data_IF_364394988548
#
_entry.id   IF_364394988548
#
_cell.length_a   1.000
_cell.length_b   1.000
_cell.length_c   1.000
_cell.angle_alpha   90.00
_cell.angle_beta   90.00
_cell.angle_gamma   90.00
#
_symmetry.space_group_name_H-M   'P 1'
#
loop_
_entity.id
_entity.type
_entity.pdbx_description
1 polymer ?
#
# COMPACT_ATOMS: atom_id res chain seq x y z
N UNK A 1 39.05 41.89 24.67
CA UNK A 1 39.16 40.73 25.59
C UNK A 1 37.72 40.60 26.47
N UNK A 2 36.97 39.44 25.42
CA UNK A 2 36.03 38.75 26.33
C UNK A 2 35.41 37.81 25.47
N UNK A 3 36.82 36.49 25.06
CA UNK A 3 35.87 35.68 24.03
C UNK A 3 36.56 34.21 24.97
N UNK A 4 36.46 33.88 25.78
CA UNK A 4 36.46 32.73 26.30
C UNK A 4 36.02 32.32 27.69
N UNK A 5 35.16 31.95 27.23
CA UNK A 5 34.13 31.40 28.39
C UNK A 5 32.41 31.08 27.64
N UNK A 6 32.66 29.75 26.95
CA UNK A 6 31.50 28.58 26.93
C UNK A 6 32.12 27.16 25.92
N UNK A 7 32.92 27.28 26.20
CA UNK A 7 33.18 25.67 25.52
C UNK A 7 32.62 24.56 26.51
N UNK A 8 32.36 24.60 27.59
CA UNK A 8 31.71 23.62 28.45
C UNK A 8 30.43 23.59 28.20
N UNK A 9 29.57 24.66 27.59
CA UNK A 9 28.20 24.91 27.38
C UNK A 9 28.38 24.33 26.06
N UNK A 10 29.16 25.01 24.91
CA UNK A 10 29.26 24.15 23.83
C UNK A 10 29.39 22.70 23.98
N UNK A 11 30.09 22.10 24.47
CA UNK A 11 29.95 20.00 24.56
C UNK A 11 28.97 19.82 24.91
N UNK A 12 28.17 20.41 26.34
CA UNK A 12 27.04 19.99 26.81
C UNK A 12 25.77 19.98 25.65
N UNK A 13 25.87 21.19 24.64
CA UNK A 13 25.02 21.28 23.72
C UNK A 13 24.95 20.66 22.43
N UNK A 14 26.39 19.99 22.25
CA UNK A 14 26.67 18.88 21.48
C UNK A 14 26.40 17.46 21.61
N UNK A 15 27.05 17.09 23.02
CA UNK A 15 26.27 15.96 23.92
C UNK A 15 24.74 15.31 23.22
N UNK A 16 24.17 16.54 23.79
CA UNK A 16 22.37 16.39 24.09
C UNK A 16 21.92 16.70 22.18
N UNK A 17 22.27 17.12 21.93
CA UNK A 17 22.18 17.14 19.98
C UNK A 17 22.72 15.83 19.59
N UNK A 18 23.58 15.46 20.19
CA UNK A 18 24.07 13.40 19.77
C UNK A 18 22.93 12.70 20.09
N UNK A 19 22.69 13.03 21.56
CA UNK A 19 21.95 11.62 22.11
C UNK A 19 20.59 12.13 21.96
N UNK A 20 19.78 13.31 21.54
CA UNK A 20 18.97 13.36 20.67
C UNK A 20 18.64 12.61 19.42
N UNK A 21 19.64 12.76 18.48
CA UNK A 21 19.66 12.03 17.16
C UNK A 21 20.27 10.54 17.59
N UNK A 22 20.44 9.97 18.32
CA UNK A 22 20.86 8.57 18.68
C UNK A 22 19.47 8.39 19.30
N UNK A 23 18.98 8.84 20.01
CA UNK A 23 17.47 8.75 20.25
C UNK A 23 16.51 8.04 18.93
N UNK A 24 16.68 9.22 18.17
CA UNK A 24 15.56 8.92 17.13
C UNK A 24 16.58 7.86 16.18
N UNK A 25 17.45 7.72 15.55
CA UNK A 25 17.87 6.51 15.15
C UNK A 25 17.94 5.40 15.82
N UNK A 26 17.76 5.20 17.10
CA UNK A 26 17.41 4.11 17.69
C UNK A 26 15.67 3.82 17.51
N UNK A 27 14.81 4.60 17.51
CA UNK A 27 13.28 4.95 17.38
C UNK A 27 13.37 3.99 15.79
N UNK A 28 14.27 4.63 15.08
CA UNK A 28 13.64 4.15 13.90
C UNK A 28 14.49 2.55 13.42
N UNK A 29 15.04 2.15 13.94
CA UNK A 29 15.64 0.92 14.22
C UNK A 29 14.89 0.15 14.77
N UNK A 30 14.24 0.93 15.97
CA UNK A 30 13.26 -0.70 16.82
C UNK A 30 12.13 -0.88 15.43
N UNK A 31 11.34 0.60 15.10
CA UNK A 31 10.52 0.45 14.25
C UNK A 31 10.68 -0.62 13.44
N UNK A 32 11.78 -0.42 12.46
CA UNK A 32 12.49 -1.48 11.17
C UNK A 32 12.13 -2.66 11.46
N UNK A 33 12.99 -3.02 12.49
CA UNK A 33 12.78 -4.22 13.19
C UNK A 33 11.25 -4.92 13.83
N UNK A 34 10.54 -4.03 14.44
CA UNK A 34 9.54 -4.53 14.58
C UNK A 34 8.12 -4.51 12.94
N UNK A 35 8.46 -3.68 12.38
CA UNK A 35 7.88 -4.26 11.05
C UNK A 35 8.62 -5.39 10.40
N UNK A 36 9.87 -5.61 10.18
CA UNK A 36 10.50 -7.10 9.74
C UNK A 36 9.86 -7.97 10.52
N UNK A 37 10.06 -8.04 11.78
CA UNK A 37 9.75 -9.09 12.97
C UNK A 37 7.79 -9.50 12.04
N UNK A 38 7.05 -8.71 12.28
CA UNK A 38 5.61 -8.62 11.34
C UNK A 38 5.45 -8.89 10.44
N UNK A 39 6.47 -9.24 9.63
CA UNK A 39 6.48 -9.54 7.75
C UNK A 39 7.09 -11.40 7.97
N UNK A 40 8.33 -11.26 8.86
CA UNK A 40 8.02 -13.10 9.23
C UNK A 40 7.16 -13.39 10.10
N UNK A 41 6.43 -13.11 10.73
CA UNK A 41 5.31 -13.87 11.52
C UNK A 41 4.50 -14.05 10.57
N UNK A 42 4.10 -13.17 9.67
CA UNK A 42 3.51 -13.54 8.92
C UNK A 42 3.68 -14.83 7.40
N UNK A 43 5.04 -14.92 7.72
CA UNK A 43 5.74 -15.91 6.54
C UNK A 43 5.09 -16.88 7.22
N UNK A 44 5.50 -16.99 8.77
CA UNK A 44 5.51 -18.01 9.66
C UNK A 44 4.41 -18.65 9.88
N UNK A 45 3.24 -17.81 9.81
CA UNK A 45 1.97 -18.19 9.85
C UNK A 45 1.24 -18.67 8.45
N UNK A 46 1.84 -17.97 7.40
CA UNK A 46 1.39 -18.93 6.39
C UNK A 46 1.86 -20.11 5.76
N UNK A 47 3.15 -20.69 6.44
CA UNK A 47 3.64 -21.77 5.89
C UNK A 47 3.63 -22.82 7.21
N UNK A 48 3.01 -22.60 8.60
CA UNK A 48 2.85 -23.12 9.75
C UNK A 48 1.60 -24.26 9.70
N UNK A 49 1.04 -24.20 8.98
CA UNK A 49 -0.39 -24.65 8.63
C UNK A 49 -0.77 -25.66 7.67
N UNK A 50 0.92 -26.25 7.21
CA UNK A 50 0.94 -26.65 6.41
C UNK A 50 1.53 -27.56 6.04
N UNK A 51 0.91 -28.79 5.74
CA UNK A 51 1.90 -29.97 5.46
C UNK A 51 3.17 -30.27 4.92
N UNK A 52 3.99 -31.48 5.21
CA UNK A 52 4.86 -31.49 4.54
C UNK A 52 4.99 -31.51 2.64
N UNK A 53 3.45 -31.94 2.71
CA UNK A 53 3.28 -32.41 1.27
C UNK A 53 2.76 -31.21 0.64
N UNK A 54 1.79 -30.59 1.33
CA UNK A 54 1.53 -28.64 0.96
C UNK A 54 2.43 -28.21 0.49
N UNK A 55 3.69 -28.14 1.88
CA UNK A 55 4.94 -27.05 1.58
C UNK A 55 5.51 -27.30 -0.03
N UNK A 56 5.95 -28.79 -0.41
CA UNK A 56 6.12 -29.64 -1.59
C UNK A 56 5.33 -29.02 -3.08
N UNK A 57 4.44 -29.13 -2.65
CA UNK A 57 3.09 -28.68 -3.62
C UNK A 57 3.30 -27.11 -3.91
N UNK A 58 3.64 -26.04 -3.12
CA UNK A 58 3.46 -25.32 -3.32
C UNK A 58 4.87 -24.40 -3.85
N UNK A 59 6.16 -25.34 -3.51
CA UNK A 59 6.81 -24.88 -4.54
C UNK A 59 6.61 -25.19 -5.81
N UNK A 60 6.30 -26.47 -6.26
CA UNK A 60 5.86 -27.04 -7.44
C UNK A 60 4.81 -26.00 -8.19
N UNK A 61 3.89 -25.62 -7.72
CA UNK A 61 2.81 -24.44 -7.98
C UNK A 61 3.77 -23.45 -8.45
N UNK A 62 4.56 -22.88 -7.42
CA UNK A 62 5.03 -21.68 -7.68
C UNK A 62 6.69 -21.60 -9.31
N UNK A 63 7.16 -22.70 -8.86
CA UNK A 63 7.90 -23.10 -10.07
C UNK A 63 7.46 -23.36 -11.80
N UNK A 64 6.15 -23.98 -11.47
CA UNK A 64 5.26 -24.00 -12.63
C UNK A 64 5.18 -22.85 -13.39
N UNK A 65 4.88 -21.90 -12.29
CA UNK A 65 4.23 -20.56 -12.88
C UNK A 65 4.95 -19.90 -13.59
N UNK A 66 6.18 -19.96 -13.81
CA UNK A 66 7.34 -19.76 -14.34
C UNK A 66 8.02 -20.57 -15.60
N UNK A 67 7.52 -21.62 -15.53
CA UNK A 67 7.53 -22.78 -16.42
C UNK A 67 6.40 -22.69 -18.04
N UNK A 68 7.05 -23.09 -18.88
CA UNK A 68 5.52 -23.07 -20.05
C UNK A 68 5.88 -21.72 -20.69
N UNK A 69 4.49 -21.46 -20.57
CA UNK A 69 4.26 -20.20 -21.43
C UNK A 69 3.78 -19.64 -20.05
N UNK A 70 3.65 -19.32 -19.13
CA UNK A 70 3.32 -18.95 -17.68
C UNK A 70 4.07 -17.86 -17.11
N UNK A 71 5.42 -17.53 -17.23
CA UNK A 71 6.28 -16.57 -17.66
C UNK A 71 5.96 -15.08 -18.45
N UNK A 72 5.24 -15.43 -19.49
CA UNK A 72 4.47 -14.44 -20.44
C UNK A 72 3.77 -13.53 -19.83
N UNK A 73 2.51 -14.46 -18.78
CA UNK A 73 1.64 -13.82 -18.04
C UNK A 73 2.52 -12.81 -16.71
N UNK A 74 3.02 -13.62 -16.55
CA UNK A 74 3.97 -12.91 -15.18
C UNK A 74 4.76 -11.48 -16.14
N UNK A 75 5.43 -11.47 -16.79
CA UNK A 75 6.06 -10.29 -17.62
C UNK A 75 4.75 -9.21 -17.80
N UNK A 76 3.71 -9.78 -18.18
CA UNK A 76 2.55 -8.83 -18.62
C UNK A 76 1.75 -8.38 -17.18
N UNK A 77 1.74 -9.25 -16.18
CA UNK A 77 1.41 -8.50 -15.02
C UNK A 77 2.73 -6.94 -14.86
N UNK A 78 3.71 -7.88 -14.49
CA UNK A 78 4.68 -6.66 -14.76
C UNK A 78 4.88 -5.53 -15.26
N UNK A 79 4.77 -5.55 -16.46
CA UNK A 79 4.15 -4.65 -17.28
C UNK A 79 3.15 -3.36 -17.31
N UNK A 80 1.68 -4.17 -16.87
CA UNK A 80 1.18 -3.69 -16.04
C UNK A 80 1.07 -3.12 -15.32
N UNK A 81 1.77 -3.06 -13.90
CA UNK A 81 2.17 -2.35 -12.69
C UNK A 81 3.08 -1.09 -13.19
N UNK A 82 4.08 -1.39 -14.48
CA UNK A 82 4.70 -0.30 -14.73
C UNK A 82 3.94 0.83 -15.41
N UNK A 83 3.12 0.41 -16.47
CA UNK A 83 1.74 1.20 -16.97
C UNK A 83 1.31 1.92 -15.30
N UNK A 84 0.78 1.06 -14.63
CA UNK A 84 0.32 1.93 -13.02
C UNK A 84 0.89 2.51 -12.47
N UNK A 85 2.23 2.58 -12.22
CA UNK A 85 3.17 3.59 -11.74
C UNK A 85 3.23 4.62 -12.59
N UNK A 86 3.31 4.97 -13.93
CA UNK A 86 3.52 5.89 -15.00
C UNK A 86 2.10 6.84 -14.61
N UNK A 87 0.91 6.15 -14.92
CA UNK A 87 -0.44 6.55 -14.41
C UNK A 87 0.04 7.32 -12.50
N UNK A 88 0.16 7.10 -11.95
CA UNK A 88 0.22 7.33 -11.01
C UNK A 88 1.33 8.82 -10.96
N UNK A 89 2.34 8.84 -11.64
CA UNK A 89 2.98 9.78 -12.05
C UNK A 89 2.33 11.16 -12.51
N UNK A 90 1.51 10.55 -13.58
CA UNK A 90 1.13 11.23 -14.37
C UNK A 90 -0.35 12.93 -13.46
N UNK A 91 -1.52 11.60 -12.98
CA UNK A 91 -1.98 12.27 -11.47
C UNK A 91 -1.21 12.94 -10.81
N UNK A 92 -0.14 12.82 -10.34
CA UNK A 92 0.60 13.80 -9.54
C UNK A 92 1.27 14.94 -10.16
N UNK A 93 1.18 14.84 -11.69
CA UNK A 93 0.99 16.22 -12.51
C UNK A 93 0.46 16.96 -11.88
N UNK A 94 -0.98 16.30 -12.57
CA UNK A 94 -2.05 17.18 -12.50
C UNK A 94 -2.45 18.11 -11.52
N UNK A 95 -1.91 17.13 -10.05
CA UNK A 95 -2.29 17.92 -9.28
C UNK A 95 -1.36 19.34 -8.54
N UNK A 96 -0.37 19.55 -8.98
CA UNK A 96 1.13 20.06 -9.01
C UNK A 96 0.28 21.56 -9.89
N UNK A 97 -0.03 21.29 -10.88
CA UNK A 97 -0.13 22.27 -12.09
C UNK A 97 -1.41 23.17 -11.36
N UNK A 98 -2.60 23.10 -10.58
CA UNK A 98 -3.16 24.45 -10.27
C UNK A 98 -2.00 25.43 -9.39
N UNK A 99 -0.93 24.74 -8.48
CA UNK A 99 -0.13 25.29 -7.63
C UNK A 99 1.10 25.87 -8.51
N UNK A 100 0.59 26.15 -10.11
CA UNK A 100 1.63 26.63 -10.73
C UNK A 100 3.71 26.37 -10.50
N UNK A 101 3.12 24.56 -10.39
CA UNK A 101 3.95 24.13 -10.81
C UNK A 101 4.13 22.55 -11.60
N UNK A 102 4.92 23.16 -12.69
CA UNK A 102 5.04 22.51 -14.04
C UNK A 102 6.17 21.41 -13.59
N UNK A 103 5.91 20.05 -13.41
CA UNK A 103 6.96 19.00 -13.25
C UNK A 103 6.57 18.33 -14.91
N UNK A 104 7.95 17.43 -14.89
CA UNK A 104 8.00 16.40 -15.98
C UNK A 104 7.55 15.15 -15.64
N UNK A 105 6.36 14.78 -16.49
CA UNK A 105 6.07 13.41 -16.27
C UNK A 105 7.18 12.26 -15.88
N UNK A 106 8.06 12.43 -16.96
CA UNK A 106 8.82 11.55 -16.44
C UNK A 106 9.50 11.85 -15.54
N UNK A 107 9.88 12.63 -14.64
CA UNK A 107 10.46 12.94 -13.18
C UNK A 107 9.40 12.19 -12.90
N UNK A 108 8.12 12.64 -12.68
CA UNK A 108 7.48 12.43 -11.62
C UNK A 108 7.11 10.76 -11.64
N UNK A 109 7.08 9.69 -12.70
CA UNK A 109 7.43 8.88 -12.70
C UNK A 109 8.51 7.76 -12.22
N UNK A 110 9.83 8.76 -12.74
CA UNK A 110 10.81 8.02 -11.19
C UNK A 110 10.59 8.24 -9.80
N UNK A 111 10.54 9.34 -9.27
CA UNK A 111 10.02 10.05 -8.06
C UNK A 111 9.17 8.93 -7.22
N UNK A 112 7.95 8.10 -8.15
CA UNK A 112 7.10 7.53 -7.40
C UNK A 112 7.86 6.02 -7.55
N UNK A 113 8.62 6.20 -8.58
CA UNK A 113 9.25 4.33 -8.72
C UNK A 113 10.02 4.24 -7.56
N UNK A 114 10.87 5.45 -7.37
CA UNK A 114 11.93 5.43 -6.25
C UNK A 114 11.28 5.00 -4.63
N UNK A 115 10.44 6.44 -4.59
CA UNK A 115 9.34 6.01 -3.89
C UNK A 115 9.05 4.25 -3.59
N UNK A 116 8.49 3.86 -4.34
CA UNK A 116 8.22 2.01 -4.04
C UNK A 116 9.53 1.49 -3.57
N UNK A 117 10.36 1.58 -4.15
CA UNK A 117 11.87 0.89 -4.35
C UNK A 117 12.03 1.36 -2.69
N UNK A 118 12.08 2.47 -2.35
CA UNK A 118 11.97 3.06 -0.81
C UNK A 118 11.36 2.03 0.17
N UNK A 119 10.31 1.86 0.08
CA UNK A 119 8.95 1.82 0.75
C UNK A 119 9.53 -0.02 0.93
N UNK A 120 10.32 -0.41 -0.27
CA UNK A 120 9.95 -2.34 0.27
C UNK A 120 11.22 -2.37 1.18
N UNK A 121 12.03 -1.23 1.11
CA UNK A 121 13.51 -1.37 2.31
C UNK A 121 12.77 -0.92 3.84
N UNK A 122 12.45 0.26 3.71
CA UNK A 122 12.23 0.93 5.08
C UNK A 122 10.44 1.75 4.49
N UNK A 123 9.34 1.44 5.85
CA UNK A 123 8.07 1.33 5.71
C UNK A 123 7.94 2.99 5.48
N UNK A 124 7.08 3.63 4.59
CA UNK A 124 6.98 5.04 4.71
C UNK A 124 7.88 5.91 4.35
N UNK A 125 8.73 5.42 4.00
CA UNK A 125 10.14 6.41 3.49
C UNK A 125 9.96 6.21 1.76
N UNK A 126 9.48 5.89 1.17
CA UNK A 126 8.84 6.42 0.22
C UNK A 126 8.32 7.70 -0.42
N UNK A 127 7.33 7.81 0.13
CA UNK A 127 6.37 9.09 0.21
C UNK A 127 7.69 10.76 0.42
N UNK A 128 8.44 10.44 1.63
CA UNK A 128 9.50 11.54 2.11
C UNK A 128 10.43 11.56 0.44
N UNK A 129 11.30 10.46 0.01
CA UNK A 129 11.75 10.00 -1.30
C UNK A 129 11.19 11.28 -2.31
N UNK A 130 9.60 10.53 -2.71
CA UNK A 130 9.23 11.10 -3.67
C UNK A 130 9.04 12.67 -3.45
N UNK A 131 8.99 13.62 -2.55
CA UNK A 131 8.55 14.49 -2.32
C UNK A 131 9.85 15.40 -2.21
N UNK A 132 11.18 14.77 -1.49
CA UNK A 132 12.45 14.87 -1.57
C UNK A 132 13.10 15.01 -3.29
N UNK A 133 12.53 14.17 -4.04
CA UNK A 133 13.04 14.29 -5.41
C UNK A 133 12.61 15.26 -6.01
N UNK A 134 11.29 15.71 -6.19
CA UNK A 134 10.56 16.32 -6.78
C UNK A 134 10.74 17.90 -6.13
N UNK A 135 11.54 18.01 -4.85
CA UNK A 135 11.65 19.53 -3.99
C UNK A 135 13.68 19.54 -5.30
N UNK A 136 14.00 18.76 -5.35
CA UNK A 136 15.88 18.90 -5.74
C UNK A 136 15.84 18.95 -7.23
N UNK A 137 14.73 18.25 -7.87
CA UNK A 137 14.50 18.49 -9.58
C UNK A 137 13.83 19.59 -10.19
N UNK A 138 12.83 19.61 -9.39
CA UNK A 138 11.74 20.24 -10.31
C UNK A 138 11.30 21.25 -9.14
N UNK A 139 11.78 21.66 -8.55
CA UNK A 139 12.03 23.14 -7.31
C UNK A 139 10.48 23.39 -6.75
N UNK A 140 9.68 21.87 -6.27
CA UNK A 140 8.45 21.84 -5.57
C UNK A 140 8.75 21.39 -4.68
N UNK A 141 7.88 22.48 -3.56
CA UNK A 141 8.78 22.60 -2.00
C UNK A 141 7.90 21.41 -1.51
N UNK A 142 8.40 20.93 -0.51
CA UNK A 142 8.30 19.29 -0.13
C UNK A 142 7.01 19.47 0.56
N UNK A 143 6.20 20.99 1.32
CA UNK A 143 5.04 20.43 1.89
C UNK A 143 3.79 20.37 1.16
N UNK A 144 4.08 21.41 -0.42
CA UNK A 144 3.05 21.13 -1.16
C UNK A 144 3.07 19.93 -1.99
N UNK A 145 4.35 18.92 -2.22
CA UNK A 145 4.83 17.33 -2.82
C UNK A 145 3.77 16.93 -1.76
N UNK A 146 4.17 16.79 -0.38
CA UNK A 146 3.53 16.14 0.13
C UNK A 146 2.44 16.11 0.35
N UNK A 147 1.74 17.28 0.23
CA UNK A 147 0.32 17.93 -0.08
C UNK A 147 -0.59 16.71 -0.73
N UNK A 148 -0.12 16.75 -1.70
CA UNK A 148 -0.72 15.80 -3.16
C UNK A 148 -0.23 14.41 -2.95
N UNK A 149 0.65 13.74 -2.37
CA UNK A 149 0.58 12.55 -2.27
C UNK A 149 -0.50 12.11 -0.94
N UNK A 150 -0.47 13.32 -0.16
CA UNK A 150 -1.65 12.71 1.04
C UNK A 150 -3.35 12.85 0.75
N UNK A 151 -3.13 13.56 -0.30
CA UNK A 151 -4.98 13.69 -0.97
C UNK A 151 -4.59 12.57 -1.91
N UNK A 152 -3.81 11.88 -2.95
CA UNK A 152 -4.00 10.70 -3.56
C UNK A 152 -3.81 9.21 -2.43
N UNK A 153 -3.80 9.33 -0.99
CA UNK A 153 -3.61 8.47 -0.61
C UNK A 153 -5.03 8.48 -0.03
N UNK A 154 -5.74 9.18 0.29
CA UNK A 154 -6.98 9.46 0.36
C UNK A 154 -8.12 8.99 -0.63
N UNK A 155 -7.50 9.26 -1.78
CA UNK A 155 -8.42 8.98 -2.79
C UNK A 155 -8.57 6.97 -2.95
N UNK A 156 -7.49 7.14 -2.75
CA UNK A 156 -6.72 5.47 -3.02
C UNK A 156 -7.73 4.44 -2.09
N UNK A 157 -7.89 5.63 -1.29
CA UNK A 157 -8.62 4.54 -0.08
C UNK A 157 -9.75 4.39 -0.24
N UNK A 158 -10.71 5.62 -0.37
CA UNK A 158 -11.92 5.98 -1.08
C UNK A 158 -12.26 4.66 -2.32
N UNK A 159 -11.65 4.94 -3.06
CA UNK A 159 -11.66 3.56 -4.46
C UNK A 159 -11.71 2.37 -4.05
N UNK A 160 -10.69 2.30 -3.14
CA UNK A 160 -10.63 0.76 -2.45
C UNK A 160 -11.59 0.32 -1.81
N UNK A 161 -12.31 1.82 -0.99
CA UNK A 161 -13.94 1.17 -0.33
C UNK A 161 -14.83 0.92 -0.73
N UNK A 162 -15.10 1.59 -2.23
CA UNK A 162 -16.01 1.29 -3.62
C UNK A 162 -16.03 0.22 -4.23
N UNK A 163 -14.64 -0.18 -4.35
CA UNK A 163 -14.13 -1.36 -5.01
C UNK A 163 -14.72 -2.93 -4.05
N UNK A 164 -14.71 -2.10 -2.50
CA UNK A 164 -14.19 -3.02 -2.04
C UNK A 164 -16.15 -3.57 -2.01
N UNK A 165 -16.87 -2.66 -2.05
CA UNK A 165 -18.41 -2.97 -1.94
C UNK A 165 -19.25 -3.10 -3.02
N UNK A 166 -18.24 -2.94 -4.37
CA UNK A 166 -19.07 -3.82 -5.34
C UNK A 166 -18.41 -5.02 -5.52
N UNK A 167 -17.56 -5.35 -5.06
CA UNK A 167 -16.91 -6.91 -5.10
C UNK A 167 -17.82 -8.02 -4.12
N UNK A 168 -18.23 -6.92 -2.94
CA UNK A 168 -19.28 -7.54 -1.93
C UNK A 168 -20.47 -7.42 -2.56
N UNK A 169 -21.51 -7.37 -3.37
CA UNK A 169 -22.64 -6.82 -3.97
C UNK A 169 -22.28 -8.08 -4.80
N UNK A 170 -21.52 -8.04 -5.63
CA UNK A 170 -21.16 -8.91 -7.08
C UNK A 170 -21.33 -10.22 -6.50
N UNK A 171 -20.65 -10.46 -5.27
CA UNK A 171 -20.15 -12.05 -4.38
C UNK A 171 -21.47 -11.92 -3.44
N UNK A 172 -22.46 -11.24 -3.29
CA UNK A 172 -23.56 -11.43 -2.23
C UNK A 172 -24.08 -12.82 -2.29
N UNK A 173 -24.02 -13.39 -3.62
CA UNK A 173 -25.11 -14.95 -3.37
C UNK A 173 -23.92 -15.97 -2.42
N UNK A 174 -22.74 -16.17 -2.88
CA UNK A 174 -21.73 -17.15 -2.69
C UNK A 174 -21.46 -16.16 -0.76
N UNK A 175 -21.38 -15.54 -0.70
CA UNK A 175 -21.14 -15.05 0.73
C UNK A 175 -22.45 -15.60 1.58
N UNK A 176 -24.16 -15.41 1.09
CA UNK A 176 -25.10 -15.91 1.75
C UNK A 176 -24.82 -17.46 1.84
N UNK A 177 -24.67 -18.22 0.68
CA UNK A 177 -24.70 -19.73 0.81
C UNK A 177 -23.39 -20.29 1.82
N UNK A 178 -22.18 -19.65 1.66
CA UNK A 178 -21.21 -19.50 2.82
C UNK A 178 -21.93 -19.53 4.27
N UNK A 179 -22.09 -17.85 4.28
CA UNK A 179 -23.11 -18.13 5.70
C UNK A 179 -24.16 -19.41 5.78
N UNK A 180 -24.82 -19.51 4.88
CA UNK A 180 -25.90 -20.71 5.22
C UNK A 180 -24.92 -21.74 5.66
N UNK A 181 -24.10 -22.14 4.92
CA UNK A 181 -23.81 -23.72 4.93
C UNK A 181 -22.95 -23.84 5.96
N UNK A 182 -22.41 -22.92 6.49
CA UNK A 182 -21.63 -22.82 8.01
C UNK A 182 -21.98 -22.02 9.11
N UNK A 183 -23.75 -22.54 9.04
CA UNK A 183 -24.40 -22.03 10.22
C UNK A 183 -24.38 -20.49 10.76
N UNK A 184 -23.67 -19.94 10.28
CA UNK A 184 -23.18 -18.60 10.92
C UNK A 184 -24.21 -17.62 11.29
N UNK A 185 -25.13 -17.16 10.95
CA UNK A 185 -26.51 -17.46 11.26
C UNK A 185 -26.88 -18.22 12.09
N UNK A 186 -27.32 -19.52 12.13
CA UNK A 186 -27.59 -19.85 13.02
C UNK A 186 -26.96 -19.71 14.75
N UNK A 187 -25.59 -19.61 14.31
CA UNK A 187 -24.35 -19.70 15.30
C UNK A 187 -24.90 -17.87 16.18
N UNK A 188 -24.82 -16.74 15.04
CA UNK A 188 -25.41 -15.43 15.85
C UNK A 188 -26.47 -15.67 16.18
N UNK A 189 -27.46 -15.88 15.76
CA UNK A 189 -29.23 -16.23 16.48
C UNK A 189 -28.71 -16.78 17.74
N UNK A 190 -28.16 -17.95 17.76
CA UNK A 190 -28.09 -19.01 18.98
C UNK A 190 -27.22 -18.25 19.89
N UNK A 191 -26.11 -17.68 19.87
CA UNK A 191 -25.66 -16.59 20.44
C UNK A 191 -26.32 -15.18 21.14
N UNK A 192 -27.25 -14.85 19.71
CA UNK A 192 -28.05 -13.85 20.68
C UNK A 192 -29.00 -14.06 21.16
N UNK A 193 -29.71 -15.43 21.11
CA UNK A 193 -30.58 -16.39 22.00
C UNK A 193 -30.49 -16.14 23.44
N UNK A 194 -32.24 -15.97 24.05
CA UNK A 194 -31.79 -15.95 25.58
C UNK A 194 -31.45 -14.63 26.12
N UNK A 195 -30.92 -14.97 27.15
CA UNK A 195 -30.39 -14.17 28.16
C UNK A 195 -29.37 -13.32 27.77
N UNK A 196 -28.44 -14.17 26.51
CA UNK A 196 -27.13 -13.43 26.13
C UNK A 196 -27.82 -12.16 25.00
N UNK A 197 -28.60 -12.55 24.45
CA UNK A 197 -29.41 -11.16 23.81
C UNK A 197 -28.97 -9.74 24.80
N UNK A 198 -29.71 -10.17 25.31
CA UNK A 198 -30.14 -8.42 26.64
C UNK A 198 -29.02 -8.34 26.87
N UNK A 199 -28.05 -9.57 27.59
CA UNK A 199 -26.40 -9.11 27.91
C UNK A 199 -25.94 -8.45 27.06
N UNK A 200 -25.71 -8.58 25.59
CA UNK A 200 -24.91 -7.97 24.25
C UNK A 200 -25.80 -6.65 24.20
N UNK A 201 -27.12 -6.45 24.07
CA UNK A 201 -27.90 -5.30 24.11
C UNK A 201 -27.66 -4.02 25.02
N UNK A 202 -27.21 -4.60 26.46
CA UNK A 202 -27.08 -3.97 27.77
C UNK A 202 -25.60 -3.23 27.80
N UNK A 203 -24.23 -4.12 27.03
CA UNK A 203 -23.42 -4.09 27.31
C UNK A 203 -23.05 -2.79 26.41
N UNK A 204 -24.13 -2.91 24.26
CA UNK A 204 -23.99 -2.06 23.58
C UNK A 204 -24.58 -0.79 23.77
N UNK A 205 -25.63 -0.75 25.12
CA UNK A 205 -26.01 0.53 25.35
C UNK A 205 -25.13 1.19 26.55
N UNK A 206 -24.39 0.28 27.14
CA UNK A 206 -23.76 0.83 28.12
C UNK A 206 -22.38 1.48 27.70
N UNK A 207 -21.59 0.79 26.58
CA UNK A 207 -21.18 1.36 25.31
C UNK A 207 -20.82 2.45 25.16
N UNK A 208 -22.47 2.79 24.43
CA UNK A 208 -23.11 4.21 23.66
C UNK A 208 -22.51 5.37 24.81
N UNK A 209 -23.33 4.92 26.12
CA UNK A 209 -23.30 5.86 27.40
C UNK A 209 -22.06 6.12 27.83
N UNK A 210 -21.21 5.61 28.08
CA UNK A 210 -20.00 5.50 28.52
C UNK A 210 -19.17 6.52 27.46
N UNK A 211 -19.31 6.34 26.30
CA UNK A 211 -18.47 7.12 25.15
C UNK A 211 -19.29 8.10 24.94
N UNK A 212 -20.79 8.60 24.98
CA UNK A 212 -21.27 9.87 25.34
C UNK A 212 -20.60 10.71 26.65
N UNK A 213 -21.02 9.78 28.09
CA UNK A 213 -20.38 10.45 28.90
C UNK A 213 -18.72 11.15 29.03
N UNK A 214 -18.10 10.26 28.57
CA UNK A 214 -16.74 10.55 28.16
C UNK A 214 -16.14 11.07 27.04
N UNK A 215 -17.40 11.51 26.06
CA UNK A 215 -16.90 12.28 24.77
C UNK A 215 -15.68 13.37 24.91
N UNK A 216 -16.28 14.08 25.83
CA UNK A 216 -15.31 14.88 26.19
C UNK A 216 -13.53 14.85 26.53
N UNK A 217 -13.23 13.96 27.34
CA UNK A 217 -12.02 13.19 27.14
C UNK A 217 -11.59 11.94 26.03
N UNK A 218 -12.46 11.47 25.31
CA UNK A 218 -12.35 10.77 24.34
C UNK A 218 -11.63 11.04 23.31
N UNK A 219 -12.18 12.74 23.36
CA UNK A 219 -11.75 13.78 21.97
C UNK A 219 -10.62 14.08 22.66
N UNK A 220 -10.05 14.28 23.76
CA UNK A 220 -8.63 14.54 23.85
C UNK A 220 -7.82 13.59 23.87
N UNK A 221 -8.26 12.30 23.33
CA UNK A 221 -6.65 11.23 23.34
C UNK A 221 -6.53 11.89 21.96
N UNK A 222 -4.66 12.05 21.70
CA UNK A 222 -4.24 11.82 20.55
C UNK A 222 -4.35 11.00 19.53
N UNK A 223 -5.31 9.98 19.57
CA UNK A 223 -5.39 8.89 18.63
C UNK A 223 -6.84 9.79 17.73
N UNK A 224 -7.86 10.21 18.80
CA UNK A 224 -9.11 10.71 18.41
C UNK A 224 -8.57 11.75 17.70
N UNK A 225 -8.08 12.75 18.39
CA UNK A 225 -7.65 14.09 17.30
C UNK A 225 -6.79 13.78 16.11
N UNK A 226 -5.89 12.46 15.88
CA UNK A 226 -5.26 11.88 14.84
C UNK A 226 -6.52 11.61 13.81
N UNK A 227 -7.38 11.10 14.50
CA UNK A 227 -8.41 10.52 13.41
C UNK A 227 -9.30 11.60 12.70
N UNK A 228 -9.50 12.52 13.79
CA UNK A 228 -10.70 13.64 13.12
C UNK A 228 -9.37 14.31 12.22
N UNK A 229 -8.32 14.77 12.30
CA UNK A 229 -7.44 15.13 11.75
C UNK A 229 -7.27 14.34 10.01
N UNK A 230 -7.35 13.42 10.43
CA UNK A 230 -7.66 12.41 8.95
C UNK A 230 -8.95 13.03 8.51
N UNK A 231 -9.74 12.56 8.90
CA UNK A 231 -10.92 12.76 7.95
C UNK A 231 -11.10 14.09 7.96
N UNK A 232 -10.71 15.13 8.87
CA UNK A 232 -10.51 16.77 7.95
C UNK A 232 -9.87 17.13 6.86
N UNK A 233 -8.26 16.20 6.97
CA UNK A 233 -7.79 16.01 5.46
C UNK A 233 -7.96 15.14 4.71
N UNK A 234 -9.16 14.39 4.70
CA UNK A 234 -9.56 13.83 4.01
C UNK A 234 -10.70 14.43 3.10
N UNK A 235 -11.78 15.69 4.02
CA UNK A 235 -12.93 16.25 3.35
C UNK A 235 -11.98 17.44 2.38
N UNK A 236 -11.19 18.05 2.79
CA UNK A 236 -10.26 19.11 2.40
C UNK A 236 -9.86 18.01 1.02
N UNK A 237 -8.83 17.10 1.41
CA UNK A 237 -8.67 16.13 -0.13
C UNK A 237 -9.69 16.26 -1.17
N UNK A 238 -10.63 15.96 -0.92
CA UNK A 238 -11.92 15.94 -1.50
C UNK A 238 -12.28 16.96 -2.44
N UNK A 239 -12.49 18.05 -1.73
CA UNK A 239 -12.67 19.64 -1.70
C UNK A 239 -11.66 20.23 -2.85
N UNK A 240 -10.05 19.72 -2.65
CA UNK A 240 -9.15 20.29 -3.33
C UNK A 240 -9.33 19.22 -4.54
N UNK A 241 -9.91 18.63 -5.22
CA UNK A 241 -10.37 17.97 -6.35
C UNK A 241 -11.02 18.86 -7.36
N UNK A 242 -12.46 19.67 -6.92
CA UNK A 242 -12.71 20.59 -7.78
C UNK A 242 -11.57 21.52 -7.72
N UNK A 243 -10.87 22.18 -7.14
CA UNK A 243 -9.76 23.08 -7.78
C UNK A 243 -8.78 22.56 -8.63
N UNK A 244 -8.94 21.48 -9.06
CA UNK A 244 -7.92 21.01 -10.28
C UNK A 244 -8.58 21.40 -11.61
N UNK A 245 -7.14 21.98 -12.61
CA UNK A 245 -7.52 22.24 -13.71
C UNK A 245 -8.48 21.20 -14.49
N UNK A 246 -8.53 20.10 -14.01
CA UNK A 246 -8.31 18.85 -15.24
C UNK A 246 -9.19 17.98 -14.00
N UNK A 247 -10.24 18.00 -13.42
CA UNK A 247 -10.56 17.04 -12.26
C UNK A 247 -11.01 15.62 -13.18
N UNK A 248 -11.87 15.62 -14.09
CA UNK A 248 -11.76 14.71 -15.06
C UNK A 248 -10.93 14.01 -15.19
N UNK A 249 -9.66 13.77 -15.86
CA UNK A 249 -8.68 13.38 -16.06
C UNK A 249 -7.97 12.72 -14.70
N UNK A 250 -8.27 13.52 -13.92
CA UNK A 250 -7.41 12.95 -12.10
C UNK A 250 -8.37 11.87 -12.08
N UNK A 251 -9.66 11.92 -12.08
CA UNK A 251 -10.64 10.82 -11.76
C UNK A 251 -10.42 9.30 -13.21
N UNK A 252 -9.83 9.65 -13.94
CA UNK A 252 -9.63 8.49 -15.03
C UNK A 252 -8.47 7.81 -14.61
N UNK A 253 -7.13 9.16 -14.45
CA UNK A 253 -6.31 8.13 -14.44
C UNK A 253 -6.17 7.50 -12.89
N UNK A 254 -7.41 8.42 -11.80
CA UNK A 254 -7.53 6.95 -10.07
C UNK A 254 -8.24 5.60 -10.56
N UNK A 255 -9.02 6.06 -11.37
CA UNK A 255 -10.04 4.62 -11.64
C UNK A 255 -8.67 4.03 -12.64
N UNK A 256 -8.12 3.99 -13.62
CA UNK A 256 -7.12 3.78 -14.44
C UNK A 256 -6.03 3.02 -13.80
N UNK A 257 -5.59 3.33 -12.49
CA UNK A 257 -4.77 2.43 -11.65
C UNK A 257 -5.21 1.63 -11.11
N UNK A 258 -6.61 1.57 -10.26
CA UNK A 258 -7.25 0.27 -9.68
C UNK A 258 -7.46 -0.28 -10.69
N UNK A 259 -8.05 -0.06 -12.37
CA UNK A 259 -8.24 -1.18 -13.17
C UNK A 259 -6.38 -1.73 -13.82
N UNK A 260 -5.54 -1.04 -13.58
CA UNK A 260 -4.34 -1.95 -13.60
C UNK A 260 -3.84 -2.73 -12.55
N UNK A 261 -4.29 -2.77 -11.31
CA UNK A 261 -3.91 -3.69 -10.21
C UNK A 261 -5.21 -4.55 -10.38
N UNK A 262 -6.12 -4.83 -10.70
CA UNK A 262 -6.85 -5.82 -11.13
C UNK A 262 -6.65 -6.80 -12.45
N UNK A 263 -6.02 -5.61 -13.38
CA UNK A 263 -5.47 -6.59 -14.73
C UNK A 263 -4.30 -7.58 -14.38
N UNK A 264 -3.58 -6.68 -13.63
CA UNK A 264 -2.28 -7.50 -12.67
C UNK A 264 -2.25 -8.84 -12.32
N UNK A 265 -3.27 -8.57 -11.32
CA UNK A 265 -4.06 -9.66 -10.81
C UNK A 265 -4.29 -10.98 -11.60
N UNK A 266 -5.35 -10.73 -12.15
CA UNK A 266 -5.54 -11.28 -12.83
C UNK A 266 -5.43 -12.05 -14.59
N UNK A 267 -4.39 -11.11 -14.78
CA UNK A 267 -3.57 -11.94 -15.97
C UNK A 267 -2.54 -12.45 -15.32
N UNK A 268 -1.99 -12.07 -14.05
CA UNK A 268 -0.97 -13.47 -13.41
C UNK A 268 -1.94 -14.80 -12.94
N UNK A 269 -3.04 -14.60 -12.93
CA UNK A 269 -3.66 -15.60 -12.41
C UNK A 269 -3.51 -17.31 -13.95
N UNK A 270 -3.64 -16.41 -14.96
CA UNK A 270 -3.39 -17.49 -16.15
C UNK A 270 -1.65 -18.12 -15.98
N UNK A 271 -1.31 -17.63 -15.14
CA UNK A 271 0.05 -18.40 -15.14
C UNK A 271 0.31 -19.64 -14.50
N UNK A 272 -1.21 -19.92 -13.80
CA UNK A 272 -2.12 -21.25 -12.98
C UNK A 272 -3.01 -21.62 -13.58
N UNK A 273 -2.34 -22.64 -14.55
CA UNK A 273 -3.25 -23.23 -15.13
C UNK A 273 -4.61 -24.31 -14.57
N UNK A 274 -4.13 -24.83 -12.98
CA UNK A 274 -4.94 -25.09 -11.89
C UNK A 274 -6.04 -24.41 -11.34
N UNK A 275 -5.95 -23.18 -11.11
CA UNK A 275 -6.37 -22.41 -10.89
C UNK A 275 -7.60 -22.21 -11.99
N UNK A 276 -7.08 -21.38 -13.07
CA UNK A 276 -7.74 -21.19 -14.15
C UNK A 276 -9.20 -22.62 -14.82
N UNK A 277 -8.57 -23.59 -14.52
CA UNK A 277 -9.07 -24.77 -14.92
C UNK A 277 -9.91 -24.98 -13.95
N UNK A 278 -10.01 -24.58 -12.42
CA UNK A 278 -10.70 -24.89 -11.58
C UNK A 278 -12.35 -23.90 -11.22
N UNK A 279 -11.36 -22.66 -11.37
CA UNK A 279 -12.77 -21.42 -11.14
C UNK A 279 -13.42 -21.51 -12.16
N UNK A 280 -12.66 -21.54 -13.52
CA UNK A 280 -12.97 -20.78 -15.23
C UNK A 280 -13.56 -19.64 -14.94
N UNK A 281 -14.83 -18.96 -15.22
CA UNK A 281 -15.14 -17.63 -15.40
C UNK A 281 -15.12 -16.77 -13.97
N UNK A 282 -15.38 -18.06 -13.13
CA UNK A 282 -15.34 -17.05 -11.57
C UNK A 282 -13.95 -16.52 -11.49
N UNK A 283 -12.64 -16.72 -11.92
CA UNK A 283 -11.33 -16.66 -12.15
C UNK A 283 -11.57 -14.79 -11.99
N UNK A 284 -12.15 -14.22 -12.76
CA UNK A 284 -12.50 -12.48 -13.04
C UNK A 284 -12.79 -12.34 -11.43
N UNK A 285 -14.00 -12.77 -10.84
CA UNK A 285 -14.56 -12.23 -9.54
C UNK A 285 -13.41 -12.61 -8.54
N UNK A 286 -12.45 -13.97 -8.34
CA UNK A 286 -12.02 -14.43 -7.67
C UNK A 286 -10.62 -13.14 -7.40
N UNK A 287 -9.76 -13.22 -8.82
CA UNK A 287 -9.11 -11.64 -8.86
C UNK A 287 -9.63 -10.18 -8.45
N UNK A 288 -10.40 -10.10 -8.28
CA UNK A 288 -11.84 -8.46 -7.80
C UNK A 288 -10.87 -8.41 -6.23
N UNK A 289 -11.53 -9.97 -5.77
CA UNK A 289 -11.64 -10.42 -4.41
C UNK A 289 -10.21 -10.11 -4.05
N UNK A 290 -9.43 -11.30 -4.72
CA UNK A 290 -8.17 -10.82 -4.09
C UNK A 290 -7.29 -9.76 -4.29
N UNK A 291 -7.41 -8.67 -5.06
CA UNK A 291 -6.60 -7.87 -5.30
C UNK A 291 -7.23 -6.15 -3.84
N UNK A 292 -8.87 -6.35 -3.58
CA UNK A 292 -8.77 -5.50 -2.61
C UNK A 292 -8.52 -5.90 -1.19
N UNK A 293 -8.43 -7.33 -1.11
CA UNK A 293 -8.08 -8.12 0.50
C UNK A 293 -6.88 -7.97 0.77
N UNK A 294 -6.11 -8.45 -0.49
CA UNK A 294 -4.66 -8.40 -0.48
C UNK A 294 -3.90 -7.20 -0.39
N UNK A 295 -4.55 -5.87 -0.50
CA UNK A 295 -3.91 -4.63 -0.69
C UNK A 295 -3.72 -4.51 0.87
N UNK A 296 -4.78 -4.74 2.06
CA UNK A 296 -4.88 -4.61 3.33
C UNK A 296 -3.46 -5.36 3.83
N UNK A 297 -2.75 -6.22 3.20
CA UNK A 297 -1.81 -7.14 3.24
C UNK A 297 -0.62 -5.70 3.11
N UNK A 298 -0.46 -4.73 2.31
CA UNK A 298 0.38 -4.19 2.45
C UNK A 298 0.37 -3.05 2.95
N UNK A 299 -0.64 -2.86 3.63
CA UNK A 299 -1.03 -2.11 4.80
C UNK A 299 -0.87 -2.41 6.21
N UNK A 300 -0.60 -3.75 6.01
CA UNK A 300 -0.39 -4.58 7.39
C UNK A 300 1.06 -4.30 7.88
N UNK A 301 1.95 -5.52 6.76
CA UNK A 301 2.79 -5.71 6.81
C UNK A 301 3.80 -4.91 5.52
N UNK A 302 5.35 -5.08 6.16
CA UNK A 302 5.95 -4.21 5.67
C UNK A 302 5.76 -4.52 4.21
N UNK A 303 5.93 -3.80 2.99
CA UNK A 303 5.56 -4.16 1.48
C UNK A 303 4.81 -5.44 0.99
N UNK A 304 3.69 -5.91 2.12
CA UNK A 304 2.87 -6.90 1.83
C UNK A 304 3.31 -8.26 2.38
N UNK A 305 4.72 -8.03 2.99
CA UNK A 305 5.70 -9.50 3.06
C UNK A 305 4.75 -10.47 3.79
N UNK A 306 4.58 -11.91 3.55
CA UNK A 306 3.72 -12.56 4.23
C UNK A 306 2.63 -12.81 4.13
N UNK A 307 2.07 -11.10 4.39
CA UNK A 307 0.71 -10.92 4.44
C UNK A 307 -0.05 -10.62 3.59
N UNK A 308 0.35 -10.55 3.10
CA UNK A 308 -0.18 -10.54 1.01
C UNK A 308 -0.93 -11.62 0.23
N UNK A 309 0.10 -12.64 0.90
CA UNK A 309 -0.03 -14.15 0.33
C UNK A 309 -0.87 -14.85 1.20
N UNK A 310 -0.78 -14.39 2.28
CA UNK A 310 -1.61 -15.27 2.96
C UNK A 310 -3.07 -14.43 2.62
N UNK A 311 -3.27 -13.23 2.83
CA UNK A 311 -4.86 -12.72 2.81
C UNK A 311 -5.29 -13.52 1.20
N UNK A 312 -4.42 -13.44 -0.13
CA UNK A 312 -4.66 -13.83 -1.16
C UNK A 312 -5.04 -15.70 -0.84
N UNK A 313 -4.35 -16.21 -0.43
CA UNK A 313 -4.78 -17.81 -0.45
C UNK A 313 -6.25 -17.89 0.77
N UNK A 314 -6.44 -16.94 1.44
CA UNK A 314 -7.89 -17.46 2.77
C UNK A 314 -8.81 -16.50 1.49
N UNK A 315 -8.76 -15.84 0.41
CA UNK A 315 -9.44 -15.05 -0.71
C UNK A 315 -10.30 -16.64 -1.37
N UNK A 316 -9.21 -17.05 -1.98
CA UNK A 316 -9.16 -18.38 -2.74
C UNK A 316 -9.86 -19.12 -2.17
N UNK A 317 -9.55 -19.78 -1.11
CA UNK A 317 -9.81 -21.12 -0.29
C UNK A 317 -11.38 -20.72 -0.33
N UNK A 318 -12.20 -19.55 0.01
CA UNK A 318 -13.30 -19.42 -0.28
C UNK A 318 -13.72 -19.81 -1.82
N UNK A 319 -13.12 -19.32 -2.69
CA UNK A 319 -13.71 -20.40 -3.88
C UNK A 319 -13.13 -22.01 -3.66
N UNK A 320 -13.13 -22.08 -2.80
CA UNK A 320 -12.23 -23.81 -2.92
C UNK A 320 -11.35 -24.61 -3.47
N UNK A 321 -10.40 -23.18 -3.32
CA UNK A 321 -8.92 -23.52 -3.50
C UNK A 321 -8.23 -24.20 -2.62
N UNK A 322 -7.15 -25.44 -2.79
CA UNK A 322 -6.58 -25.73 -1.56
C UNK A 322 -5.63 -24.13 -1.35
N UNK A 323 -5.09 -24.44 0.12
CA UNK A 323 -4.14 -22.96 0.23
C UNK A 323 -2.56 -23.18 -0.02
N UNK A 324 -2.06 -24.83 -0.35
CA UNK A 324 -0.93 -24.40 -1.53
C UNK A 324 -0.73 -23.93 -2.81
N UNK A 325 -2.16 -23.94 -3.01
CA UNK A 325 -2.26 -23.18 -4.62
C UNK A 325 -2.50 -21.83 -4.57
N UNK A 326 -2.80 -21.03 -3.55
CA UNK A 326 -3.29 -19.96 -3.06
C UNK A 326 -2.35 -19.59 -2.47
N UNK A 327 -1.38 -19.53 -1.92
CA UNK A 327 -0.23 -19.06 -1.48
C UNK A 327 0.97 -19.29 -2.58
N UNK A 328 0.90 -19.79 -3.31
CA UNK A 328 1.84 -20.08 -4.46
C UNK A 328 1.36 -18.61 -5.34
N UNK A 329 -0.28 -18.67 -5.16
CA UNK A 329 -0.50 -16.95 -6.81
C UNK A 329 -0.13 -16.26 -5.82
N UNK A 330 -0.37 -15.81 -4.69
CA UNK A 330 -0.09 -14.83 -3.59
C UNK A 330 1.32 -14.71 -3.43
N UNK A 331 2.08 -15.72 -3.23
CA UNK A 331 3.60 -15.70 -3.74
C UNK A 331 4.81 -15.15 -4.83
N UNK A 332 4.07 -15.90 -5.92
CA UNK A 332 4.61 -15.62 -6.96
C UNK A 332 4.16 -13.97 -7.43
N UNK A 333 3.10 -14.05 -7.37
CA UNK A 333 2.62 -12.18 -7.53
C UNK A 333 3.43 -11.19 -6.82
N UNK A 334 3.28 -11.48 -5.61
CA UNK A 334 4.40 -10.45 -4.88
C UNK A 334 5.61 -10.36 -5.26
N UNK A 335 6.14 -11.61 -5.72
CA UNK A 335 7.96 -11.98 -5.90
C UNK A 335 7.68 -10.75 -7.00
N UNK A 336 6.93 -10.98 -8.50
CA UNK A 336 6.98 -9.98 -9.48
C UNK A 336 6.73 -9.02 -9.23
N UNK A 337 6.11 -8.42 -8.36
CA UNK A 337 5.92 -6.79 -8.14
C UNK A 337 6.69 -6.43 -7.53
N UNK A 338 6.92 -7.05 -6.50
CA UNK A 338 8.66 -6.67 -5.76
C UNK A 338 10.14 -6.87 -6.70
N UNK A 339 9.85 -7.67 -7.36
CA UNK A 339 11.47 -7.89 -8.39
C UNK A 339 10.83 -6.37 -9.35
N UNK A 340 9.52 -6.00 -9.82
CA UNK A 340 8.80 -4.71 -10.85
C UNK A 340 9.54 -3.66 -9.99
N UNK A 341 9.46 -3.45 -8.94
CA UNK A 341 9.79 -2.20 -8.38
C UNK A 341 10.86 -2.25 -7.72
N UNK A 342 12.28 -3.45 -7.77
CA UNK A 342 13.00 -3.24 -7.37
C UNK A 342 14.09 -3.16 -8.40
N UNK A 343 14.05 -3.35 -9.69
CA UNK A 343 14.67 -3.31 -10.98
C UNK A 343 13.85 -1.80 -11.64
N UNK A 344 12.83 -1.74 -11.46
CA UNK A 344 12.68 -0.20 -12.13
C UNK A 344 12.67 0.81 -11.39
N UNK A 345 12.62 0.62 -10.00
CA UNK A 345 13.46 1.70 -8.52
C UNK A 345 14.90 1.66 -8.96
N UNK A 346 15.80 0.84 -9.46
CA UNK A 346 17.08 0.95 -9.56
C UNK A 346 17.13 1.62 -10.77
N UNK A 347 16.73 1.54 -11.63
CA UNK A 347 17.12 1.78 -12.67
C UNK A 347 16.70 3.49 -13.02
N UNK A 348 15.37 3.41 -12.23
CA UNK A 348 15.15 5.09 -12.03
C UNK A 348 15.87 6.08 -11.41
N UNK A 349 16.52 5.38 -10.41
CA UNK A 349 18.23 6.06 -9.91
C UNK A 349 18.98 6.29 -10.38
N UNK A 350 19.16 5.33 -11.44
CA UNK A 350 20.74 5.68 -12.38
C UNK A 350 19.95 6.62 -13.76
N UNK A 351 19.54 6.84 -14.01
CA UNK A 351 18.49 8.28 -14.60
C UNK A 351 18.10 9.21 -14.72
N UNK A 352 17.90 9.25 -13.26
CA UNK A 352 17.88 10.45 -12.58
C UNK A 352 19.50 11.27 -12.09
N UNK A 353 20.34 10.49 -11.87
CA UNK A 353 21.70 10.69 -11.46
C UNK A 353 22.06 11.03 -12.98
N UNK A 354 22.10 10.63 -14.08
CA UNK A 354 22.58 11.13 -15.42
C UNK A 354 21.98 12.36 -16.08
N UNK A 355 20.89 12.32 -15.85
CA UNK A 355 20.03 13.71 -16.09
C UNK A 355 20.07 15.09 -15.20
N UNK A 356 20.49 14.78 -14.31
CA UNK A 356 21.28 15.98 -13.81
C UNK A 356 22.33 16.51 -13.98
N UNK A 357 23.70 15.59 -14.82
CA UNK A 357 24.66 15.97 -14.73
C UNK A 357 25.14 16.47 -16.01
N UNK A 358 23.94 16.30 -16.92
CA UNK A 358 23.62 16.93 -18.51
C UNK A 358 23.37 18.18 -18.10
N UNK A 359 22.29 18.75 -17.18
CA UNK A 359 22.00 19.66 -16.62
C UNK A 359 23.01 20.91 -16.26
N UNK A 360 23.38 20.12 -15.71
CA UNK A 360 25.16 21.04 -14.75
C UNK A 360 25.57 21.46 -15.86
N UNK A 361 26.22 20.90 -16.51
CA UNK A 361 27.25 20.79 -18.13
C UNK A 361 26.63 21.88 -18.85
N UNK A 362 25.61 21.82 -19.34
CA UNK A 362 24.73 22.97 -19.60
C UNK A 362 25.09 24.26 -19.57
N UNK A 363 24.92 24.07 -17.84
CA UNK A 363 25.18 25.79 -17.32
C UNK A 363 25.90 26.28 -17.10
N UNK A 364 27.22 25.03 -16.85
CA UNK A 364 28.53 25.62 -16.66
C UNK A 364 29.09 26.47 -18.40
N UNK A 365 28.31 25.75 -19.48
CA UNK A 365 28.92 26.12 -20.62
C UNK A 365 28.51 27.60 -21.20
N UNK A 366 26.67 27.87 -20.64
CA UNK A 366 26.36 28.80 -21.04
C UNK A 366 26.97 30.11 -20.18
N UNK A 367 27.66 29.84 -19.08
CA UNK A 367 28.14 30.93 -17.91
C UNK A 367 29.44 31.39 -18.53
N UNK A 368 29.85 30.37 -19.35
CA UNK A 368 31.67 31.24 -19.66
C UNK A 368 31.74 31.36 -21.32
N UNK A 369 30.31 31.67 -22.14
CA UNK A 369 30.19 32.24 -23.00
C UNK A 369 29.14 33.58 -22.78
#
# INVERSE_FOLDING_TARGET
MTACKNENVSKKCYLCILLSRMKKYLKDIVKLIIFLALGFFFVWLSLNDLTPEDRSQLWINARNAFSGNGWIFLVLCALIGILSVWLRGRRSVIMLEPMNYHVKSTMAYHSVMIGYLANLAIPRLGEILRCTILQKYEHVPFQKSFGTVVTERVLDVLICGLVFVAAFILESDRLTTIFVENHVADNIVNMLSGVTKYIVIAGLILIIVLIYIFRKWILQFKIVQKIKQVLLGFWEGLISIKNTKHPVRFIVYSLSIWVCYYFMFFVATFAFPELVSTLGVRVALASLSCVVIGTLGFIVAQGGLGAYPLLVSMVLALYGMGAEVGLAVGWVIWAVESAMYLMMGLLSLVVISFTHETTRTETVENHQN
#
